data_IF_760186460203
#
_entry.id   IF_760186460203
#
_cell.length_a   1.000
_cell.length_b   1.000
_cell.length_c   1.000
_cell.angle_alpha   90.00
_cell.angle_beta   90.00
_cell.angle_gamma   90.00
#
_symmetry.space_group_name_H-M   'P 1'
#
loop_
_entity.id
_entity.type
_entity.pdbx_description
1 polymer ?
#
# COMPACT_ATOMS: atom_id res chain seq x y z
N UNK A 1 -37.12 -31.63 -48.52
CA UNK A 1 -37.42 -30.52 -47.98
C UNK A 1 -36.49 -30.05 -47.62
N UNK A 2 -36.31 -28.64 -47.89
CA UNK A 2 -34.68 -27.60 -47.81
C UNK A 2 -33.57 -27.91 -48.67
N UNK A 3 -32.94 -27.36 -49.47
CA UNK A 3 -32.95 -25.99 -49.68
C UNK A 3 -31.25 -24.93 -49.75
N UNK A 4 -30.03 -25.26 -50.27
CA UNK A 4 -29.35 -24.52 -50.52
C UNK A 4 -28.87 -23.08 -49.89
N UNK A 5 -27.09 -23.31 -49.55
CA UNK A 5 -26.75 -21.99 -49.63
C UNK A 5 -25.76 -21.55 -49.00
N UNK A 6 -24.77 -21.15 -49.93
CA UNK A 6 -23.34 -20.79 -49.96
C UNK A 6 -23.05 -19.25 -48.94
N UNK A 7 -22.08 -19.21 -48.51
CA UNK A 7 -21.25 -18.20 -48.36
C UNK A 7 -19.80 -17.97 -47.67
N UNK A 8 -19.18 -17.13 -48.53
CA UNK A 8 -17.92 -16.96 -48.23
C UNK A 8 -17.14 -16.58 -46.86
N UNK A 9 -16.35 -16.59 -46.47
CA UNK A 9 -15.23 -16.46 -45.70
C UNK A 9 -14.58 -15.25 -46.03
N UNK A 10 -15.06 -13.86 -45.24
CA UNK A 10 -13.81 -12.75 -45.18
C UNK A 10 -13.45 -12.95 -44.01
N UNK A 11 -12.31 -13.09 -43.54
CA UNK A 11 -11.22 -12.80 -42.11
C UNK A 11 -10.25 -11.58 -42.48
N UNK A 12 -10.34 -10.77 -41.83
CA UNK A 12 -10.26 -9.13 -41.53
C UNK A 12 -8.74 -9.39 -41.03
N UNK A 13 -7.63 -8.49 -41.81
CA UNK A 13 -6.12 -8.12 -41.35
C UNK A 13 -6.33 -7.46 -40.26
N UNK A 14 -5.68 -7.87 -39.33
CA UNK A 14 -5.51 -7.24 -37.65
C UNK A 14 -4.28 -6.24 -38.10
N UNK A 15 -4.89 -5.11 -38.05
CA UNK A 15 -3.87 -3.93 -37.07
C UNK A 15 -3.30 -3.99 -35.93
N UNK A 16 -2.05 -3.98 -35.41
CA UNK A 16 -1.11 -4.08 -34.51
C UNK A 16 -1.39 -2.42 -33.92
N UNK A 17 -2.30 -1.78 -33.24
CA UNK A 17 -1.85 -0.34 -32.95
C UNK A 17 -0.66 -0.73 -31.46
N UNK A 18 0.21 -0.18 -32.06
CA UNK A 18 0.91 -0.16 -30.58
C UNK A 18 0.59 0.79 -29.64
N UNK A 19 -0.12 0.04 -28.10
CA UNK A 19 -0.58 1.04 -27.10
C UNK A 19 0.64 1.63 -26.59
N UNK A 20 0.68 3.20 -26.63
CA UNK A 20 1.29 4.16 -25.63
C UNK A 20 1.32 3.67 -24.43
N UNK A 21 2.15 3.40 -23.76
CA UNK A 21 1.82 3.30 -22.00
C UNK A 21 1.79 4.85 -21.45
N UNK A 22 1.00 4.69 -20.45
CA UNK A 22 0.16 5.83 -20.18
C UNK A 22 1.38 5.82 -18.81
N UNK A 23 2.48 7.31 -18.92
CA UNK A 23 3.40 7.45 -17.98
C UNK A 23 2.93 8.29 -16.86
N UNK A 24 2.78 7.55 -15.62
CA UNK A 24 1.39 8.67 -14.69
C UNK A 24 2.22 9.76 -14.08
N UNK A 25 1.83 10.45 -14.29
CA UNK A 25 3.08 12.00 -13.91
C UNK A 25 2.31 12.31 -12.43
N UNK A 26 3.24 11.86 -11.36
CA UNK A 26 3.08 12.21 -10.17
C UNK A 26 3.30 13.45 -10.01
N UNK A 27 2.81 14.32 -9.13
CA UNK A 27 3.05 15.58 -8.44
C UNK A 27 4.34 15.22 -7.21
N UNK A 28 5.43 15.62 -7.22
CA UNK A 28 6.01 15.73 -5.88
C UNK A 28 5.22 16.44 -4.56
N UNK A 29 5.44 15.74 -3.47
CA UNK A 29 4.84 16.00 -2.10
C UNK A 29 5.41 17.30 -1.95
N UNK A 30 4.98 18.09 -1.14
CA UNK A 30 5.08 19.23 -0.58
C UNK A 30 6.28 18.93 1.01
N UNK A 31 6.56 17.74 1.30
CA UNK A 31 6.61 17.18 2.23
C UNK A 31 7.96 16.15 1.87
N UNK A 32 8.90 16.58 0.82
CA UNK A 32 9.54 15.47 0.43
C UNK A 32 10.81 14.87 1.52
N UNK A 33 10.68 15.42 2.65
CA UNK A 33 11.51 13.94 3.30
C UNK A 33 10.87 12.77 3.50
N UNK A 34 12.02 11.88 3.57
CA UNK A 34 11.45 10.55 3.67
C UNK A 34 11.21 10.04 5.18
N UNK A 35 12.20 10.92 5.69
CA UNK A 35 12.09 10.73 7.58
C UNK A 35 10.89 11.03 8.01
N UNK A 36 10.30 9.99 8.65
CA UNK A 36 8.95 10.47 8.91
C UNK A 36 8.72 11.09 10.60
N UNK A 37 9.39 11.36 11.19
CA UNK A 37 9.11 12.44 12.16
C UNK A 37 9.58 13.93 11.04
N UNK A 38 10.23 14.18 10.28
CA UNK A 38 10.07 15.24 9.80
C UNK A 38 8.75 15.28 8.70
N UNK A 39 8.62 14.36 7.95
CA UNK A 39 7.37 14.47 7.43
C UNK A 39 5.99 14.46 7.94
N UNK A 40 5.73 14.02 9.56
CA UNK A 40 4.74 14.25 9.60
C UNK A 40 4.75 15.68 10.49
N UNK A 41 6.17 16.07 10.96
CA UNK A 41 5.94 17.80 11.46
C UNK A 41 5.48 18.48 10.01
N UNK A 42 5.88 18.51 8.90
CA UNK A 42 5.75 19.21 7.52
C UNK A 42 4.18 19.27 7.25
N UNK A 43 3.89 17.80 7.26
CA UNK A 43 2.51 17.27 6.90
C UNK A 43 1.40 18.16 7.93
N UNK A 44 1.58 17.76 9.31
CA UNK A 44 0.86 19.18 10.22
C UNK A 44 0.46 20.46 9.74
N UNK A 45 1.37 21.15 9.24
CA UNK A 45 1.40 22.38 8.72
C UNK A 45 0.87 22.55 7.40
N UNK A 46 0.70 21.27 6.89
CA UNK A 46 0.27 21.47 5.38
C UNK A 46 -0.98 20.69 4.16
N UNK A 47 -1.10 19.43 5.51
CA UNK A 47 -2.46 19.05 5.47
C UNK A 47 -3.73 19.85 4.66
N UNK A 48 -4.21 19.48 4.00
CA UNK A 48 -5.40 20.41 3.88
C UNK A 48 -6.53 19.73 3.76
N UNK A 49 -7.36 19.71 3.95
CA UNK A 49 -8.81 19.03 4.46
C UNK A 49 -8.81 18.01 3.35
N UNK A 50 -9.04 16.52 3.65
CA UNK A 50 -9.35 15.53 2.83
C UNK A 50 -10.44 15.55 1.82
N UNK A 51 -10.19 15.33 0.46
CA UNK A 51 -11.64 15.44 -0.40
C UNK A 51 -12.58 14.53 0.12
N UNK A 52 -14.06 14.72 -0.02
CA UNK A 52 -15.04 14.42 1.02
C UNK A 52 -16.04 13.99 -0.80
N UNK A 53 -16.95 13.27 -0.38
CA UNK A 53 -17.86 12.71 -1.84
C UNK A 53 -18.68 13.84 -1.16
N UNK A 54 -20.16 14.10 -2.45
CA UNK A 54 -21.10 14.51 -2.39
C UNK A 54 -22.51 14.29 -0.82
N UNK A 55 -21.58 13.00 -0.41
CA UNK A 55 -22.96 12.36 0.87
C UNK A 55 -21.74 13.01 2.13
N UNK A 56 -20.86 13.58 1.73
CA UNK A 56 -19.94 13.72 3.26
C UNK A 56 -18.77 12.81 3.75
N UNK A 57 -18.99 11.58 3.39
CA UNK A 57 -18.11 10.53 3.44
C UNK A 57 -16.47 11.08 2.38
N UNK A 58 -15.76 10.41 3.56
CA UNK A 58 -13.94 10.48 2.44
C UNK A 58 -13.84 10.06 1.44
N UNK A 59 -13.50 10.69 0.10
CA UNK A 59 -13.34 10.16 -0.93
C UNK A 59 -12.27 10.07 -1.15
N UNK A 60 -11.82 8.10 -1.33
CA UNK A 60 -10.30 7.70 -1.33
C UNK A 60 -10.31 7.18 -2.70
N UNK A 61 -10.94 7.87 -3.52
CA UNK A 61 -10.94 7.44 -5.12
C UNK A 61 -9.41 8.24 -5.55
N UNK A 62 -8.35 7.33 -5.88
CA UNK A 62 -7.02 6.94 -6.66
C UNK A 62 -6.07 6.37 -6.52
N UNK A 63 -4.87 7.21 -6.60
CA UNK A 63 -3.93 6.05 -6.72
C UNK A 63 -3.15 6.90 -5.68
N UNK A 64 -2.82 5.40 -4.76
CA UNK A 64 -1.77 6.06 -3.25
C UNK A 64 -0.94 4.95 -3.30
N UNK A 65 0.33 5.59 -2.65
CA UNK A 65 1.24 4.55 -2.83
C UNK A 65 2.25 5.17 -0.91
N UNK A 66 2.20 3.55 -0.64
CA UNK A 66 3.10 3.66 0.52
C UNK A 66 4.58 4.50 0.83
N UNK A 67 4.48 5.09 1.77
CA UNK A 67 6.07 6.15 2.07
C UNK A 67 6.95 5.29 2.66
N UNK A 68 6.81 4.26 3.34
CA UNK A 68 7.36 3.32 4.42
C UNK A 68 7.53 2.20 3.50
N UNK A 69 8.67 1.36 5.03
CA UNK A 69 8.79 -0.32 4.49
C UNK A 69 8.90 -0.41 6.59
N UNK A 70 7.89 -0.39 6.87
CA UNK A 70 7.10 -0.62 8.25
C UNK A 70 6.61 -2.10 8.36
N UNK A 71 7.19 -3.03 7.82
CA UNK A 71 6.36 -4.41 7.89
C UNK A 71 7.21 -5.09 8.31
N UNK A 72 9.12 -4.83 8.39
CA UNK A 72 10.10 -5.52 8.70
C UNK A 72 10.26 -5.15 9.89
N UNK A 73 9.88 -4.10 10.80
CA UNK A 73 9.85 -3.47 12.12
C UNK A 73 9.79 -1.62 11.72
N UNK A 74 8.83 -1.24 12.92
CA UNK A 74 8.32 -0.30 13.35
C UNK A 74 9.88 0.94 13.73
N UNK A 75 10.57 0.45 14.57
CA UNK A 75 11.48 0.95 14.91
C UNK A 75 12.74 0.77 14.39
N UNK A 76 13.79 2.33 14.63
CA UNK A 76 15.32 2.19 13.90
C UNK A 76 16.06 0.97 14.04
N UNK A 77 16.17 0.41 13.03
CA UNK A 77 17.27 -1.15 12.93
C UNK A 77 18.24 -1.09 11.66
N UNK A 78 19.39 -1.70 11.56
CA UNK A 78 20.76 -1.98 10.69
C UNK A 78 19.58 -2.92 9.96
N UNK A 79 20.20 -2.71 8.84
CA UNK A 79 19.90 -3.52 7.45
C UNK A 79 20.45 -4.93 8.41
N UNK A 80 20.39 -6.17 7.89
CA UNK A 80 20.90 -7.56 8.01
C UNK A 80 20.17 -8.62 6.78
N UNK A 81 20.65 -10.27 7.00
CA UNK A 81 20.18 -11.00 5.93
C UNK A 81 19.22 -11.15 5.25
N UNK A 82 17.92 -10.52 5.88
CA UNK A 82 16.51 -10.70 5.71
C UNK A 82 15.69 -9.59 5.97
N UNK A 83 16.39 -8.36 5.84
CA UNK A 83 15.65 -6.88 6.18
C UNK A 83 16.79 -6.20 5.55
N UNK A 84 15.84 -5.09 4.76
CA UNK A 84 16.59 -3.63 4.61
C UNK A 84 17.46 -2.63 5.33
N UNK A 85 16.68 -3.10 6.97
CA UNK A 85 17.28 -1.72 7.40
C UNK A 85 16.10 -0.72 7.15
N UNK A 86 16.08 0.52 7.97
CA UNK A 86 15.53 1.68 7.85
C UNK A 86 15.28 2.63 9.30
N UNK A 87 14.53 3.57 8.99
CA UNK A 87 14.99 4.82 9.86
C UNK A 87 13.31 4.38 10.73
N UNK A 88 13.11 4.88 11.82
CA UNK A 88 11.94 4.48 12.58
C UNK A 88 10.63 5.10 11.75
N UNK A 89 9.55 4.79 11.79
CA UNK A 89 8.48 5.08 11.42
C UNK A 89 7.16 5.47 12.65
N UNK A 90 7.85 5.44 13.64
CA UNK A 90 7.22 5.92 15.30
C UNK A 90 7.87 7.77 14.83
N UNK A 91 6.38 8.30 15.18
CA UNK A 91 6.90 9.72 15.09
C UNK A 91 6.79 10.42 16.83
N UNK A 92 5.74 9.83 17.87
CA UNK A 92 5.48 9.62 19.44
C UNK A 92 5.66 8.26 19.88
N UNK A 93 6.59 8.16 20.63
CA UNK A 93 7.26 9.05 21.33
C UNK A 93 8.15 10.00 20.26
N UNK A 94 8.96 10.95 20.57
CA UNK A 94 9.86 11.67 19.60
C UNK A 94 11.13 10.88 19.87
N UNK A 95 11.88 10.28 20.33
CA UNK A 95 12.56 9.24 20.44
C UNK A 95 12.80 7.72 19.38
N UNK A 96 11.60 8.12 18.51
CA UNK A 96 11.13 7.17 17.98
C UNK A 96 11.39 5.40 17.94
N UNK A 97 10.79 5.09 19.72
CA UNK A 97 10.91 4.26 20.05
C UNK A 97 9.37 3.89 20.57
N UNK A 98 8.84 2.49 20.68
CA UNK A 98 7.32 1.99 20.79
C UNK A 98 7.31 2.08 22.43
N UNK A 99 6.55 2.40 22.89
CA UNK A 99 6.33 3.08 24.53
C UNK A 99 5.65 1.57 25.28
N UNK A 100 6.44 0.49 24.82
CA UNK A 100 5.92 -0.79 25.23
C UNK A 100 6.20 -1.39 26.61
N UNK A 101 5.24 -1.51 27.27
CA UNK A 101 5.44 -1.86 28.86
C UNK A 101 6.36 -3.38 29.04
N UNK A 102 7.37 -3.04 29.93
CA UNK A 102 8.23 -4.05 30.55
C UNK A 102 7.77 -5.11 30.65
N UNK A 103 6.37 -6.02 30.97
CA UNK A 103 5.72 -7.11 30.96
C UNK A 103 5.54 -7.64 30.11
N UNK A 104 5.42 -6.41 28.99
CA UNK A 104 4.35 -6.89 27.20
C UNK A 104 5.68 -7.06 26.58
N UNK A 105 7.20 -6.54 26.85
CA UNK A 105 7.93 -6.73 26.00
C UNK A 105 8.60 -8.28 26.79
N UNK A 106 8.41 -8.80 27.44
CA UNK A 106 8.83 -9.81 28.53
C UNK A 106 7.90 -11.12 27.56
N UNK A 107 6.55 -10.81 27.43
CA UNK A 107 5.40 -11.43 26.89
C UNK A 107 5.71 -11.30 25.37
N UNK A 108 5.94 -10.50 24.63
CA UNK A 108 6.17 -10.65 23.10
C UNK A 108 7.75 -11.26 22.65
N UNK A 109 8.75 -11.56 23.17
CA UNK A 109 9.37 -12.67 23.65
C UNK A 109 9.26 -13.85 23.62
N UNK A 110 8.33 -14.33 24.80
CA UNK A 110 8.31 -15.51 24.88
C UNK A 110 7.33 -15.94 24.21
N UNK A 111 6.25 -15.58 23.47
CA UNK A 111 4.94 -15.40 22.48
C UNK A 111 6.09 -15.62 21.18
N UNK A 112 7.07 -15.13 20.79
CA UNK A 112 8.24 -15.23 19.65
C UNK A 112 8.83 -16.55 19.66
N UNK A 113 9.67 -17.08 20.93
CA UNK A 113 9.87 -18.53 21.39
C UNK A 113 9.12 -19.27 20.99
N UNK A 114 8.18 -19.77 21.84
CA UNK A 114 7.53 -20.76 21.94
C UNK A 114 6.15 -20.81 20.69
N UNK A 115 5.83 -19.73 20.29
CA UNK A 115 4.93 -19.69 19.39
C UNK A 115 4.88 -19.68 18.18
N UNK A 116 6.10 -18.79 17.51
CA UNK A 116 6.65 -17.94 16.21
C UNK A 116 6.72 -19.73 15.22
N UNK A 117 5.54 -19.56 14.64
CA UNK A 117 5.81 -21.04 13.44
C UNK A 117 7.09 -20.20 12.38
N UNK A 118 7.71 -21.28 11.80
CA UNK A 118 8.86 -20.94 11.02
C UNK A 118 8.15 -20.47 9.53
N UNK A 119 7.19 -20.61 9.27
CA UNK A 119 6.18 -20.06 8.03
C UNK A 119 5.37 -18.87 8.33
N UNK A 120 5.64 -18.33 9.77
CA UNK A 120 4.49 -17.00 10.51
C UNK A 120 4.97 -15.87 9.56
N UNK A 121 5.77 -16.00 9.04
CA UNK A 121 5.95 -14.55 7.84
C UNK A 121 5.54 -14.80 6.57
N UNK A 122 4.88 -15.93 6.46
CA UNK A 122 4.31 -16.15 5.13
C UNK A 122 2.69 -16.06 4.89
N UNK A 123 1.99 -15.78 5.88
CA UNK A 123 0.90 -15.57 6.20
C UNK A 123 0.00 -14.27 6.76
N UNK A 124 0.54 -13.23 5.44
CA UNK A 124 -0.53 -11.91 5.49
C UNK A 124 -1.26 -12.15 3.94
N UNK A 125 -2.11 -12.76 3.71
CA UNK A 125 -3.08 -12.51 3.08
C UNK A 125 -4.74 -12.22 3.66
N UNK A 126 -4.87 -11.29 2.86
CA UNK A 126 -6.33 -10.11 3.64
C UNK A 126 -5.78 -8.71 3.21
N UNK A 127 -6.73 -7.76 3.23
CA UNK A 127 -6.52 -6.43 3.01
C UNK A 127 -5.44 -5.65 3.69
N UNK A 128 -5.56 -5.81 5.13
CA UNK A 128 -4.51 -5.33 6.12
C UNK A 128 -3.11 -5.30 5.86
N UNK A 129 -2.97 -6.91 5.18
CA UNK A 129 -1.90 -7.92 5.05
C UNK A 129 -1.10 -7.27 3.64
N UNK A 130 -1.96 -6.82 2.47
CA UNK A 130 -1.92 -6.55 1.74
C UNK A 130 -1.60 -4.94 1.41
N UNK A 131 -1.89 -4.09 2.62
CA UNK A 131 -1.83 -3.01 2.34
C UNK A 131 -0.20 -2.70 3.53
N UNK A 132 0.39 -3.55 4.28
CA UNK A 132 1.56 -3.53 4.88
C UNK A 132 2.90 -4.02 3.60
N UNK A 133 2.35 -5.06 2.83
CA UNK A 133 3.16 -5.90 1.70
C UNK A 133 3.17 -4.48 0.98
N UNK A 134 4.17 -4.41 -0.33
CA UNK A 134 5.22 -3.27 -0.93
C UNK A 134 3.68 -3.06 -2.17
N UNK A 135 3.36 -2.22 -2.33
CA UNK A 135 2.57 -1.97 -3.60
C UNK A 135 2.15 -0.41 -3.87
N UNK A 136 1.50 -0.04 -4.98
CA UNK A 136 1.05 1.19 -5.35
C UNK A 136 -0.90 0.28 -5.26
N UNK A 137 -1.80 1.29 -4.88
CA UNK A 137 -3.05 1.17 -4.68
C UNK A 137 -3.97 1.99 -5.36
N UNK A 138 -4.84 1.40 -6.37
CA UNK A 138 -6.19 2.13 -7.18
C UNK A 138 -7.04 2.20 -5.93
N UNK A 139 -7.62 3.03 -5.76
CA UNK A 139 -9.05 2.91 -4.57
C UNK A 139 -9.75 2.99 -6.40
N UNK A 140 -11.12 2.35 -5.97
CA UNK A 140 -12.51 3.04 -7.14
C UNK A 140 -13.76 3.01 -5.43
N UNK A 141 -14.10 4.15 -5.25
CA UNK A 141 -15.28 4.47 -4.71
C UNK A 141 -16.69 4.37 -5.33
N UNK A 142 -17.61 3.86 -4.45
CA UNK A 142 -18.93 4.53 -4.96
C UNK A 142 -19.60 4.44 -3.71
N UNK A 143 -21.07 4.89 -3.88
CA UNK A 143 -21.83 4.90 -2.87
C UNK A 143 -21.81 4.23 -1.95
N UNK A 144 -21.48 2.91 -1.89
CA UNK A 144 -21.85 1.80 -1.39
C UNK A 144 -20.53 0.81 -1.10
N UNK A 145 -19.41 1.16 -2.37
CA UNK A 145 -18.60 0.31 -1.77
C UNK A 145 -17.21 1.13 -1.83
N UNK A 146 -15.95 0.47 -1.44
CA UNK A 146 -14.54 0.86 -1.60
C UNK A 146 -13.87 -0.37 -1.87
N UNK A 147 -13.40 0.00 -3.50
CA UNK A 147 -12.56 -1.64 -3.78
C UNK A 147 -11.08 -1.31 -3.91
N UNK A 148 -10.78 -1.81 -3.76
CA UNK A 148 -9.01 -1.50 -3.68
C UNK A 148 -8.11 -2.93 -5.19
N UNK A 149 -7.91 -1.80 -5.73
CA UNK A 149 -7.18 -2.63 -6.62
C UNK A 149 -5.72 -2.35 -6.75
N UNK A 150 -4.81 -3.73 -6.39
CA UNK A 150 -3.33 -3.29 -6.72
C UNK A 150 -2.79 -4.32 -7.85
#
# INVERSE_FOLDING_TARGET
>A
MRHVLSGLAVGATLSLAASVGSAQIFTESVCPQEDHAEFHACALRVTPEPPRRADGRPDFTGLWRRRTWAFENFEAHPENADDFGGPSVVVDPADGVVPIQPWAEQERIRIRDEHMHHNAVCTLSGPAGTMYMTSRFQFLQDERDLVMVG
#
